data_IF_177833289595
#
_entry.id   IF_177833289595
#
_cell.length_a   1.000
_cell.length_b   1.000
_cell.length_c   1.000
_cell.angle_alpha   90.00
_cell.angle_beta   90.00
_cell.angle_gamma   90.00
#
_symmetry.space_group_name_H-M   'P 1'
#
loop_
_entity.id
_entity.type
_entity.pdbx_description
1 polymer ?
#
# COMPACT_ATOMS: atom_id res chain seq x y z
N UNK A 1 -22.79 5.83 0.03
CA UNK A 1 -20.57 6.16 -0.65
C UNK A 1 -20.39 6.99 -0.90
N UNK A 2 -18.99 7.22 -0.15
CA UNK A 2 -17.96 8.17 -0.24
C UNK A 2 -16.39 7.99 -0.97
N UNK A 3 -16.16 8.82 -1.64
CA UNK A 3 -14.84 8.59 -2.06
C UNK A 3 -13.98 10.64 -1.51
N UNK A 4 -12.62 9.93 -1.80
CA UNK A 4 -11.57 11.09 -1.32
C UNK A 4 -11.29 11.82 -2.50
N UNK A 5 -11.72 13.60 -2.47
CA UNK A 5 -10.69 13.92 -3.63
C UNK A 5 -9.98 15.30 -3.20
N UNK A 6 -9.62 15.48 -4.20
CA UNK A 6 -8.47 16.62 -4.22
C UNK A 6 -8.64 17.75 -5.32
N UNK A 7 -8.64 19.08 -4.78
CA UNK A 7 -9.23 20.44 -5.32
C UNK A 7 -8.04 21.21 -5.42
N UNK A 8 -8.00 22.28 -6.75
CA UNK A 8 -7.08 23.28 -6.51
C UNK A 8 -8.15 24.63 -6.14
N UNK A 9 -7.95 25.35 -5.43
CA UNK A 9 -8.73 26.64 -4.75
C UNK A 9 -7.89 27.81 -5.35
N UNK A 10 -8.15 28.22 -6.63
CA UNK A 10 -7.43 29.49 -7.04
C UNK A 10 -7.64 30.66 -5.63
N UNK A 11 -6.82 31.12 -6.00
CA UNK A 11 -6.25 32.68 -5.06
C UNK A 11 -7.63 33.46 -5.12
N UNK A 12 -8.15 33.94 -3.81
CA UNK A 12 -9.43 34.74 -4.17
C UNK A 12 -8.79 36.23 -4.03
N UNK A 13 -7.53 36.57 -3.60
CA UNK A 13 -6.72 37.86 -3.53
C UNK A 13 -5.35 37.80 -4.90
N UNK A 14 -5.36 39.34 -5.62
CA UNK A 14 -4.45 39.28 -6.43
C UNK A 14 -3.21 38.98 -5.90
N UNK A 15 -1.97 37.85 -6.76
CA UNK A 15 -0.88 37.44 -5.85
C UNK A 15 -1.12 36.11 -5.06
N UNK A 16 -2.27 35.59 -4.43
CA UNK A 16 -2.39 34.51 -3.85
C UNK A 16 -2.03 33.02 -3.96
N UNK A 17 -1.27 32.59 -3.68
CA UNK A 17 -0.82 31.26 -4.50
C UNK A 17 -1.98 30.44 -4.09
N UNK A 18 -2.48 29.55 -5.46
CA UNK A 18 -3.35 27.98 -5.06
C UNK A 18 -3.12 27.40 -4.50
N UNK A 19 -4.11 26.99 -3.64
CA UNK A 19 -3.73 25.72 -3.01
C UNK A 19 -4.32 24.56 -2.33
N UNK A 20 -4.31 23.89 -2.50
CA UNK A 20 -4.52 22.11 -2.78
C UNK A 20 -5.24 21.93 -1.88
N UNK A 21 -6.50 21.20 -1.93
CA UNK A 21 -7.68 20.33 -0.23
C UNK A 21 -8.10 19.46 -0.21
N UNK A 22 -8.29 18.59 0.61
CA UNK A 22 -8.41 16.88 0.05
C UNK A 22 -10.34 16.79 1.10
N UNK A 23 -11.33 16.50 0.26
CA UNK A 23 -12.55 16.50 0.94
C UNK A 23 -13.01 15.07 0.68
N UNK A 24 -14.24 14.65 1.02
CA UNK A 24 -14.78 13.52 1.29
C UNK A 24 -16.21 14.17 -0.35
N UNK A 25 -16.43 13.47 -1.32
CA UNK A 25 -17.46 13.79 -2.11
C UNK A 25 -18.15 12.15 -1.78
N UNK A 26 -19.65 12.81 -1.78
CA UNK A 26 -20.81 11.69 -1.53
C UNK A 26 -21.70 11.25 -3.05
N UNK A 27 -20.93 10.08 -3.67
CA UNK A 27 -21.64 9.86 -4.78
C UNK A 27 -22.93 9.94 -5.46
N UNK A 28 -23.86 10.20 -4.44
CA UNK A 28 -25.17 10.16 -4.97
C UNK A 28 -25.43 12.01 -4.69
N UNK A 29 -24.61 12.73 -4.24
CA UNK A 29 -25.25 14.01 -4.34
C UNK A 29 -25.15 14.87 -5.21
N UNK A 30 -25.93 15.80 -4.97
CA UNK A 30 -26.04 16.37 -6.57
C UNK A 30 -24.73 17.31 -7.33
N UNK A 31 -24.97 17.52 -8.48
CA UNK A 31 -23.55 18.18 -9.00
C UNK A 31 -22.18 17.00 -8.91
N UNK A 32 -22.39 15.82 -9.00
CA UNK A 32 -21.75 14.30 -8.84
C UNK A 32 -22.03 13.35 -10.39
N UNK A 33 -21.83 13.63 -11.17
CA UNK A 33 -21.64 13.22 -12.51
C UNK A 33 -20.56 12.08 -12.68
N UNK A 34 -21.30 10.76 -13.08
CA UNK A 34 -20.31 9.75 -12.78
C UNK A 34 -20.54 8.92 -14.43
N UNK A 35 -19.46 8.91 -15.29
CA UNK A 35 -19.45 8.05 -16.71
C UNK A 35 -18.64 6.92 -16.22
N UNK A 36 -18.97 5.71 -17.13
CA UNK A 36 -17.99 4.55 -17.22
C UNK A 36 -17.01 5.10 -18.40
N UNK A 37 -15.30 4.47 -17.38
CA UNK A 37 -14.45 4.76 -17.98
C UNK A 37 -14.15 3.83 -19.71
N UNK A 38 -13.01 4.07 -20.20
CA UNK A 38 -13.27 3.03 -21.34
C UNK A 38 -12.58 1.99 -21.25
N UNK A 39 -12.83 1.04 -21.52
CA UNK A 39 -11.91 -0.46 -20.99
C UNK A 39 -10.68 -0.35 -21.06
N UNK A 40 -9.88 -0.43 -19.74
CA UNK A 40 -8.63 -0.57 -19.84
C UNK A 40 -8.07 -2.16 -19.76
N UNK A 41 -6.77 -2.30 -20.88
CA UNK A 41 -5.75 -3.46 -20.93
C UNK A 41 -5.52 -4.04 -19.86
N UNK A 42 -5.63 -3.79 -18.71
CA UNK A 42 -5.49 -3.86 -17.20
C UNK A 42 -6.89 -3.58 -16.45
N UNK A 43 -6.83 -4.17 -15.40
CA UNK A 43 -7.74 -3.26 -14.13
C UNK A 43 -9.11 -3.77 -14.35
N UNK A 44 -9.58 -4.69 -15.86
CA UNK A 44 -10.86 -5.06 -15.67
C UNK A 44 -11.87 -5.38 -14.26
N UNK A 45 -11.03 -5.59 -13.46
CA UNK A 45 -11.66 -5.90 -12.14
C UNK A 45 -12.26 -4.85 -11.08
N UNK A 46 -11.66 -3.57 -11.86
CA UNK A 46 -11.67 -2.37 -11.09
C UNK A 46 -12.67 -2.13 -11.46
N UNK A 47 -13.57 -1.24 -10.31
CA UNK A 47 -15.00 -0.29 -10.67
C UNK A 47 -14.20 0.82 -10.86
N UNK A 48 -13.55 1.52 -11.86
CA UNK A 48 -13.13 2.43 -12.33
C UNK A 48 -13.80 3.62 -13.13
N UNK A 49 -14.27 5.23 -12.50
CA UNK A 49 -15.28 5.48 -12.62
C UNK A 49 -14.67 7.21 -13.41
N UNK A 50 -14.78 8.03 -14.53
CA UNK A 50 -14.53 9.07 -14.78
C UNK A 50 -15.48 9.83 -14.00
N UNK A 51 -15.32 10.75 -12.96
CA UNK A 51 -16.12 11.48 -11.99
C UNK A 51 -15.80 13.08 -12.06
N UNK A 52 -16.73 13.93 -12.50
CA UNK A 52 -17.29 15.07 -13.07
C UNK A 52 -17.56 16.21 -11.64
N UNK A 53 -17.31 16.99 -11.33
CA UNK A 53 -18.02 17.90 -10.01
C UNK A 53 -18.46 19.21 -10.68
N UNK A 54 -19.67 19.61 -10.71
CA UNK A 54 -20.44 20.68 -10.90
C UNK A 54 -20.87 21.18 -9.99
N UNK A 55 -20.69 22.75 -9.71
CA UNK A 55 -21.33 23.01 -8.75
C UNK A 55 -21.48 22.07 -7.46
N UNK A 56 -20.59 21.74 -7.03
CA UNK A 56 -20.60 20.54 -5.87
C UNK A 56 -20.09 21.66 -4.54
N UNK A 57 -21.11 21.67 -3.62
CA UNK A 57 -20.58 22.56 -2.83
C UNK A 57 -20.23 21.44 -1.26
N UNK A 58 -18.76 22.05 -0.93
CA UNK A 58 -18.38 21.50 0.27
C UNK A 58 -18.86 22.34 1.60
N UNK A 59 -18.82 21.84 2.61
CA UNK A 59 -18.63 22.30 4.25
C UNK A 59 -17.93 21.87 4.69
N UNK A 60 -17.76 22.11 5.71
CA UNK A 60 -16.16 22.18 6.53
C UNK A 60 -16.71 20.81 7.27
N UNK A 61 -17.71 20.09 7.35
CA UNK A 61 -17.72 18.54 7.81
C UNK A 61 -17.43 17.51 6.57
N UNK A 62 -17.22 17.52 5.23
CA UNK A 62 -17.09 17.31 4.35
C UNK A 62 -15.14 17.60 4.31
N UNK A 63 -14.77 18.59 4.80
CA UNK A 63 -13.29 18.88 4.46
C UNK A 63 -12.42 17.88 5.10
N UNK A 64 -11.62 17.24 4.78
CA UNK A 64 -10.53 16.01 5.41
C UNK A 64 -9.18 17.48 5.66
N UNK A 65 -8.68 18.23 4.69
CA UNK A 65 -7.30 18.75 5.37
C UNK A 65 -7.20 19.83 3.99
N UNK A 66 -6.87 21.03 4.87
CA UNK A 66 -6.72 22.21 3.91
C UNK A 66 -5.50 23.32 4.92
N UNK A 67 -4.10 23.35 4.40
CA UNK A 67 -3.72 22.98 2.82
C UNK A 67 -4.02 20.79 2.84
N UNK A 68 -3.81 20.81 1.77
CA UNK A 68 -3.55 19.18 1.87
C UNK A 68 -2.40 18.32 1.59
N UNK A 69 -1.31 19.24 1.10
CA UNK A 69 0.03 18.48 1.17
C UNK A 69 1.05 17.78 2.65
N UNK A 70 0.53 19.15 3.66
CA UNK A 70 0.79 18.22 4.68
C UNK A 70 0.14 16.77 5.88
N UNK A 71 -0.94 17.01 5.27
CA UNK A 71 -1.87 15.58 5.48
C UNK A 71 -1.45 14.39 4.64
N UNK A 72 -1.23 14.77 3.40
CA UNK A 72 -0.84 13.67 2.38
C UNK A 72 0.78 13.00 2.56
N UNK A 73 1.48 13.90 3.40
CA UNK A 73 2.91 13.49 3.89
C UNK A 73 2.95 12.65 5.04
N UNK A 74 1.82 12.91 6.28
CA UNK A 74 1.50 11.99 6.89
C UNK A 74 0.89 10.73 7.08
N UNK A 75 -0.10 10.93 5.80
CA UNK A 75 -0.92 9.23 5.57
C UNK A 75 0.21 8.55 4.44
N UNK A 76 1.43 9.02 3.75
CA UNK A 76 2.00 8.59 2.69
C UNK A 76 2.72 7.59 3.01
N UNK A 77 3.16 7.11 4.22
CA UNK A 77 3.68 5.66 4.35
C UNK A 77 3.11 4.20 4.34
N UNK A 78 1.57 4.87 4.73
CA UNK A 78 0.82 3.98 4.75
C UNK A 78 0.18 3.31 3.41
N UNK A 79 0.39 4.47 2.61
CA UNK A 79 -0.36 4.57 0.89
C UNK A 79 0.98 4.02 0.65
N UNK A 80 1.88 4.10 0.92
CA UNK A 80 2.95 3.49 -0.14
C UNK A 80 3.10 1.74 0.05
N UNK A 81 2.45 1.35 1.38
CA UNK A 81 2.64 -0.18 2.08
C UNK A 81 1.07 -0.62 1.15
N UNK A 82 -0.26 -0.30 0.80
CA UNK A 82 -0.89 -0.90 0.01
C UNK A 82 -0.44 -0.95 -1.05
N UNK A 83 0.11 0.07 -1.89
CA UNK A 83 0.50 0.24 -3.02
C UNK A 83 1.73 -0.93 -3.42
N UNK A 84 2.33 -1.70 -2.26
CA UNK A 84 3.55 -2.46 -2.43
C UNK A 84 2.49 -3.80 -1.83
N UNK A 85 1.60 -3.78 -1.25
CA UNK A 85 0.36 -4.85 -1.56
C UNK A 85 0.14 -5.56 -2.61
N UNK A 86 -0.36 -4.55 -3.30
CA UNK A 86 -1.23 -4.59 -4.72
C UNK A 86 0.16 -5.00 -5.52
N UNK A 87 0.83 -4.67 -4.97
CA UNK A 87 2.12 -4.83 -6.14
C UNK A 87 2.63 -6.70 -6.00
N UNK A 88 2.60 -6.68 -4.53
CA UNK A 88 2.88 -8.75 -4.26
C UNK A 88 1.93 -9.48 -4.39
N UNK A 89 0.66 -8.67 -4.50
CA UNK A 89 -0.41 -9.34 -4.87
C UNK A 89 -0.71 -10.08 -6.17
N UNK A 90 -0.22 -8.85 -7.23
CA UNK A 90 0.13 -9.16 -8.81
C UNK A 90 0.90 -10.72 -8.89
N UNK A 91 2.17 -10.50 -8.61
CA UNK A 91 3.44 -10.99 -8.66
C UNK A 91 2.75 -12.63 -8.40
N UNK A 92 2.32 -12.39 -7.11
CA UNK A 92 1.51 -13.89 -6.65
C UNK A 92 0.68 -14.87 -7.31
N UNK A 93 -0.36 -14.11 -7.88
CA UNK A 93 -0.89 -13.90 -9.19
C UNK A 93 -0.66 -15.14 -10.46
N UNK A 94 1.04 -14.22 -11.01
CA UNK A 94 1.42 -14.99 -11.46
C UNK A 94 2.35 -15.82 -11.46
N UNK A 95 2.70 -16.08 -10.33
CA UNK A 95 3.34 -17.48 -10.18
C UNK A 95 2.52 -18.78 -9.66
N UNK A 96 1.16 -17.93 -9.36
CA UNK A 96 -0.16 -19.33 -8.73
C UNK A 96 -0.03 -19.52 -10.74
N UNK A 97 -0.55 -18.47 -11.71
CA UNK A 97 -0.64 -19.08 -12.93
C UNK A 97 0.41 -19.81 -13.44
N UNK A 98 1.44 -19.64 -13.16
CA UNK A 98 2.85 -20.44 -13.36
C UNK A 98 2.88 -22.22 -13.41
N UNK A 99 2.46 -21.97 -11.51
CA UNK A 99 1.96 -23.53 -11.09
C UNK A 99 0.99 -24.08 -11.74
N UNK A 100 0.07 -23.69 -12.17
CA UNK A 100 -1.18 -24.32 -12.72
C UNK A 100 -0.75 -24.68 -14.20
N UNK A 101 0.06 -24.67 -14.76
CA UNK A 101 0.53 -24.90 -15.84
C UNK A 101 2.06 -26.05 -15.89
N UNK A 102 2.37 -25.82 -14.67
CA UNK A 102 3.86 -26.40 -14.60
C UNK A 102 3.66 -28.34 -14.44
N UNK A 103 2.34 -28.66 -13.73
CA UNK A 103 2.18 -29.94 -14.45
C UNK A 103 1.90 -30.53 -15.70
N UNK A 104 1.13 -30.02 -16.18
CA UNK A 104 1.55 -30.35 -17.88
C UNK A 104 1.99 -30.07 -18.49
N UNK A 105 3.02 -28.94 -18.42
CA UNK A 105 4.07 -28.03 -19.28
C UNK A 105 5.14 -28.46 -18.80
N UNK A 106 5.80 -29.05 -17.68
CA UNK A 106 6.72 -29.24 -16.94
C UNK A 106 7.94 -29.53 -17.64
N UNK A 107 8.30 -30.55 -18.53
CA UNK A 107 8.96 -31.10 -19.96
C UNK A 107 9.47 -30.06 -20.64
N UNK A 108 8.75 -28.58 -20.96
CA UNK A 108 9.58 -27.95 -21.66
C UNK A 108 9.79 -26.29 -20.64
N UNK A 109 9.03 -26.26 -19.91
CA UNK A 109 9.20 -24.92 -18.99
C UNK A 109 10.74 -24.99 -18.25
N UNK A 110 10.86 -26.33 -17.85
CA UNK A 110 12.49 -26.34 -17.25
C UNK A 110 13.70 -25.88 -17.67
N UNK A 111 12.95 -24.91 -19.66
CA UNK A 111 14.14 -24.24 -19.54
C UNK A 111 13.76 -23.20 -19.89
N UNK A 112 12.91 -22.78 -19.07
CA UNK A 112 13.10 -21.12 -18.78
C UNK A 112 13.58 -20.79 -17.95
N UNK A 113 14.28 -19.85 -17.82
CA UNK A 113 14.77 -18.87 -16.86
C UNK A 113 14.55 -18.62 -15.63
N UNK A 114 12.83 -17.82 -15.73
CA UNK A 114 12.19 -17.65 -14.44
C UNK A 114 11.50 -18.73 -14.05
N UNK A 115 11.63 -19.35 -12.70
CA UNK A 115 11.28 -20.61 -12.19
C UNK A 115 10.43 -20.09 -11.40
N UNK A 116 8.79 -20.80 -11.40
CA UNK A 116 8.01 -20.78 -10.38
C UNK A 116 8.53 -20.67 -8.71
N UNK A 117 9.31 -21.54 -8.65
CA UNK A 117 10.12 -21.47 -7.15
C UNK A 117 10.69 -20.75 -6.85
N UNK A 118 11.61 -20.31 -7.94
CA UNK A 118 12.61 -19.24 -7.45
C UNK A 118 11.84 -18.00 -7.12
N UNK A 119 10.97 -17.38 -8.21
CA UNK A 119 10.12 -16.38 -8.01
C UNK A 119 9.09 -16.38 -6.85
N UNK A 120 8.84 -17.37 -6.08
CA UNK A 120 7.80 -17.56 -5.20
C UNK A 120 9.36 -17.26 -3.66
N UNK A 121 10.76 -17.92 -3.71
CA UNK A 121 11.22 -17.56 -2.76
C UNK A 121 11.75 -16.00 -2.64
N UNK A 122 11.88 -15.40 -3.86
CA UNK A 122 12.19 -13.88 -4.08
C UNK A 122 10.95 -13.61 -3.41
N UNK A 123 9.61 -13.58 -3.60
CA UNK A 123 8.55 -13.16 -3.28
C UNK A 123 8.16 -12.88 -1.74
N UNK A 124 8.92 -14.35 -1.30
CA UNK A 124 8.68 -14.30 0.52
C UNK A 124 9.61 -13.76 0.66
N UNK A 125 11.02 -13.27 0.54
CA UNK A 125 12.28 -12.63 1.14
C UNK A 125 12.00 -10.94 0.57
N UNK A 126 11.02 -10.72 -0.48
CA UNK A 126 10.80 -9.05 -0.45
C UNK A 126 9.75 -9.02 0.58
N UNK A 127 8.65 -9.77 0.37
CA UNK A 127 7.38 -9.91 1.81
C UNK A 127 7.82 -9.79 2.91
N UNK A 128 9.00 -10.54 3.54
CA UNK A 128 9.41 -10.51 5.20
C UNK A 128 10.49 -9.05 4.72
N UNK A 129 11.13 -8.30 3.69
CA UNK A 129 11.68 -7.79 4.00
C UNK A 129 10.74 -6.21 4.65
N UNK A 130 9.49 -6.05 3.43
CA UNK A 130 8.90 -4.79 3.80
C UNK A 130 8.24 -5.28 5.42
N UNK A 131 7.74 -6.19 5.78
CA UNK A 131 7.23 -6.51 6.78
C UNK A 131 8.31 -5.91 8.00
N UNK A 132 9.52 -6.41 8.19
CA UNK A 132 10.37 -6.40 8.89
C UNK A 132 10.59 -4.79 9.04
N UNK A 133 10.96 -3.82 7.92
CA UNK A 133 11.09 -2.44 8.37
C UNK A 133 9.87 -2.00 8.18
N UNK A 134 8.88 -2.13 8.17
CA UNK A 134 7.69 -1.25 7.80
C UNK A 134 7.06 -1.40 9.36
N UNK A 135 7.06 -2.37 9.76
CA UNK A 135 5.97 -2.79 11.22
C UNK A 135 6.52 -2.76 12.71
N UNK A 136 8.25 -2.67 12.21
CA UNK A 136 8.82 -2.87 13.78
C UNK A 136 9.30 -1.41 13.87
N UNK A 137 10.22 -0.97 12.85
CA UNK A 137 10.49 0.77 12.47
C UNK A 137 9.73 1.64 12.44
N UNK A 138 8.23 1.50 12.04
CA UNK A 138 7.42 2.27 12.30
C UNK A 138 6.79 2.55 13.88
N UNK A 139 6.34 1.22 14.33
CA UNK A 139 5.67 1.04 15.81
C UNK A 139 6.84 1.69 16.88
N UNK A 140 8.29 1.52 16.23
CA UNK A 140 9.45 2.13 17.73
C UNK A 140 9.53 3.13 17.32
N UNK A 141 9.69 4.01 16.15
CA UNK A 141 9.59 5.84 15.18
C UNK A 141 8.38 6.37 16.46
N UNK A 142 6.90 5.68 16.29
CA UNK A 142 6.09 5.99 17.04
C UNK A 142 6.38 6.24 18.09
N UNK A 143 6.69 5.35 19.00
CA UNK A 143 6.99 5.16 20.26
C UNK A 143 7.64 6.05 21.02
N UNK A 144 8.63 6.59 20.01
CA UNK A 144 9.92 7.43 20.24
C UNK A 144 9.67 8.88 20.01
N UNK A 145 8.11 9.36 19.04
CA UNK A 145 7.61 10.29 19.11
C UNK A 145 6.58 11.07 20.14
N UNK A 146 6.50 9.65 20.62
CA UNK A 146 5.24 9.78 21.91
C UNK A 146 5.83 10.14 23.40
N UNK A 147 7.03 9.99 23.02
CA UNK A 147 7.81 9.50 24.27
C UNK A 147 7.65 9.06 26.11
N UNK A 148 7.76 9.52 26.79
CA UNK A 148 7.26 8.86 28.09
C UNK A 148 6.22 8.33 28.34
N UNK A 149 4.98 9.05 27.33
CA UNK A 149 3.76 8.79 27.45
C UNK A 149 3.19 7.89 26.52
N UNK A 150 4.26 7.02 25.66
CA UNK A 150 4.26 5.92 25.01
C UNK A 150 4.35 4.51 25.64
N UNK A 151 5.31 4.96 27.01
CA UNK A 151 5.30 3.48 27.61
C UNK A 151 3.85 3.62 28.59
N UNK A 152 2.96 3.99 28.90
CA UNK A 152 1.81 3.75 29.51
C UNK A 152 1.06 2.01 28.46
N UNK A 153 0.67 1.12 29.50
CA UNK A 153 -0.14 0.04 28.37
C UNK A 153 -1.24 0.57 27.80
N UNK A 154 -2.26 1.95 28.27
CA UNK A 154 -2.85 2.01 27.77
C UNK A 154 -2.87 3.17 26.64
N UNK A 155 -1.51 3.47 26.27
CA UNK A 155 -1.30 4.08 24.94
C UNK A 155 -0.97 3.08 23.76
N UNK A 156 -1.84 3.81 22.91
CA UNK A 156 -1.95 3.38 21.24
C UNK A 156 -0.94 2.89 20.58
N UNK A 157 0.48 3.53 21.18
CA UNK A 157 1.39 3.42 20.54
C UNK A 157 2.11 2.59 21.23
N UNK A 158 1.81 1.69 22.73
CA UNK A 158 2.57 0.67 22.83
C UNK A 158 1.93 -0.59 22.43
N UNK A 159 0.60 -0.28 22.46
CA UNK A 159 -0.25 -1.34 21.56
C UNK A 159 0.24 -1.83 20.64
N UNK A 160 0.34 -0.69 19.48
CA UNK A 160 1.34 -0.99 18.34
C UNK A 160 2.61 -1.69 18.36
N UNK A 161 3.62 -1.21 19.14
CA UNK A 161 4.97 -1.93 19.55
C UNK A 161 4.48 -3.25 19.69
N UNK A 162 3.51 -3.53 20.67
CA UNK A 162 3.30 -5.14 21.39
C UNK A 162 3.17 -5.57 19.43
N UNK A 163 1.77 -5.19 18.76
CA UNK A 163 1.25 -5.95 17.89
C UNK A 163 2.30 -5.89 16.69
N UNK A 164 3.43 -4.77 16.36
CA UNK A 164 4.76 -5.47 15.49
C UNK A 164 5.37 -6.33 16.05
N UNK A 165 5.72 -6.55 16.90
CA UNK A 165 6.81 -7.65 17.31
C UNK A 165 5.63 -9.06 17.43
N UNK A 166 4.72 -9.32 17.56
CA UNK A 166 3.56 -10.33 17.67
C UNK A 166 3.77 -10.70 15.90
N UNK A 167 4.02 -9.74 15.08
CA UNK A 167 3.87 -9.71 13.62
C UNK A 167 5.55 -10.43 13.93
N UNK A 168 6.34 -9.91 14.03
CA UNK A 168 7.86 -10.57 13.95
C UNK A 168 8.49 -12.17 14.24
N UNK A 169 7.05 -12.14 15.42
CA UNK A 169 6.97 -14.00 15.66
C UNK A 169 6.24 -14.90 14.91
N UNK A 170 5.18 -14.07 14.87
CA UNK A 170 4.22 -15.21 14.04
C UNK A 170 4.59 -15.83 13.03
N UNK A 171 4.28 -17.10 12.96
CA UNK A 171 4.73 -17.66 12.05
C UNK A 171 4.62 -17.59 10.46
N UNK A 172 5.13 -17.49 9.43
CA UNK A 172 6.61 -17.86 9.40
C UNK A 172 7.22 -16.40 9.94
N UNK A 173 7.70 -16.99 11.32
CA UNK A 173 8.43 -15.86 11.95
C UNK A 173 9.68 -15.22 10.90
N UNK A 174 10.16 -14.02 11.13
CA UNK A 174 10.77 -13.48 10.57
C UNK A 174 12.42 -14.02 10.47
N UNK A 175 12.45 -14.92 11.71
CA UNK A 175 13.50 -15.50 11.61
C UNK A 175 14.29 -16.32 10.28
N UNK A 176 12.63 -17.26 10.04
CA UNK A 176 12.99 -18.32 9.30
C UNK A 176 12.92 -17.63 8.42
N UNK A 177 12.50 -16.36 7.59
CA UNK A 177 12.50 -16.27 6.36
C UNK A 177 13.65 -15.64 6.00
N UNK A 178 14.20 -14.86 7.24
CA UNK A 178 15.64 -14.65 7.19
C UNK A 178 17.05 -15.78 7.12
N UNK A 179 16.86 -16.83 7.58
CA UNK A 179 17.33 -17.94 7.21
C UNK A 179 17.37 -18.13 5.65
N UNK A 180 16.14 -18.43 5.24
CA UNK A 180 15.55 -18.78 3.40
C UNK A 180 16.42 -17.96 2.96
N UNK A 181 16.32 -16.60 3.04
CA UNK A 181 16.90 -15.34 1.99
C UNK A 181 18.68 -15.80 2.28
N UNK A 182 18.69 -15.98 2.77
CA UNK A 182 20.78 -16.26 3.61
C UNK A 182 20.80 -17.46 2.65
N UNK A 183 20.06 -18.42 2.51
CA UNK A 183 20.26 -19.31 1.82
C UNK A 183 19.83 -19.69 0.68
N UNK A 184 19.13 -18.62 -0.22
CA UNK A 184 19.01 -18.61 -1.55
C UNK A 184 20.51 -17.41 -1.77
N UNK A 185 20.83 -16.22 -0.95
CA UNK A 185 22.33 -14.98 -1.52
C UNK A 185 23.14 -16.02 -1.34
N UNK A 186 23.40 -17.41 -0.63
CA UNK A 186 24.40 -17.85 -0.85
C UNK A 186 24.32 -19.25 -1.96
N UNK A 187 23.32 -18.91 -2.83
CA UNK A 187 23.21 -20.18 -3.32
C UNK A 187 23.47 -19.46 -4.84
N UNK A 188 23.31 -18.06 -5.13
CA UNK A 188 23.63 -17.33 -5.74
C UNK A 188 24.88 -16.62 -6.07
N UNK A 189 26.16 -16.86 -5.08
CA UNK A 189 27.57 -17.01 -5.25
C UNK A 189 28.10 -17.76 -6.22
N UNK A 190 28.81 -17.46 -7.47
CA UNK A 190 29.49 -18.68 -8.22
C UNK A 190 30.56 -18.82 -7.48
N UNK A 191 30.98 -19.95 -7.61
CA UNK A 191 32.44 -20.45 -6.58
C UNK A 191 33.87 -19.81 -8.12
#
# INVERSE_FOLDING_TARGET
HYFGAVATIEGLAPGEAPREVMFLVRCDAAGVERRNCPSFSAMEGTNTWAVRLQDYVIDETNLIADPVRPFIGRIRGAFVLLQAGMGLGVTQGAIDSMWRVEQPLGHVNEFLEDRPDELQAELDALTARIMDLASLRAAQSALLHAGARGYLMSSDVQRRVRESHFVAIVTPAIKHLRKEIARLSAAEQPA
#
